data_IF_836150160225
#
_entry.id   IF_836150160225
#
_cell.length_a   1.000
_cell.length_b   1.000
_cell.length_c   1.000
_cell.angle_alpha   90.00
_cell.angle_beta   90.00
_cell.angle_gamma   90.00
#
_symmetry.space_group_name_H-M   'P 1'
#
loop_
_entity.id
_entity.type
_entity.pdbx_description
1 polymer ?
#
# COMPACT_ATOMS: atom_id res chain seq x y z
N UNK A 1 -35.42 -3.36 -6.24
CA UNK A 1 -36.69 -2.07 -6.72
C UNK A 1 -35.92 -1.98 -8.63
N UNK A 2 -36.74 -2.31 -9.19
CA UNK A 2 -36.66 -2.28 -10.56
C UNK A 2 -36.01 -0.15 -10.73
N UNK A 3 -34.80 -0.33 -11.82
CA UNK A 3 -34.39 1.16 -11.99
C UNK A 3 -34.94 2.00 -12.04
N UNK A 4 -36.31 1.80 -12.62
CA UNK A 4 -36.78 2.81 -13.03
C UNK A 4 -37.53 3.81 -11.68
N UNK A 5 -38.01 3.01 -10.57
CA UNK A 5 -38.63 3.44 -9.45
C UNK A 5 -37.50 4.43 -8.55
N UNK A 6 -36.08 3.36 -8.51
CA UNK A 6 -35.25 4.25 -7.68
C UNK A 6 -34.91 5.89 -8.19
N UNK A 7 -35.04 5.59 -9.78
CA UNK A 7 -34.64 7.31 -10.19
C UNK A 7 -35.77 7.96 -9.91
N UNK A 8 -36.94 7.44 -10.19
CA UNK A 8 -38.25 8.31 -10.04
C UNK A 8 -37.78 8.81 -8.62
N UNK A 9 -37.86 8.09 -7.22
CA UNK A 9 -37.87 8.45 -6.05
C UNK A 9 -36.83 9.54 -5.91
N UNK A 10 -35.44 9.65 -6.48
CA UNK A 10 -34.57 10.17 -6.00
C UNK A 10 -34.22 11.45 -6.55
N UNK A 11 -35.13 11.57 -8.08
CA UNK A 11 -35.92 12.97 -8.22
C UNK A 11 -36.46 13.58 -8.00
N UNK A 12 -37.45 12.87 -7.01
CA UNK A 12 -38.43 13.74 -6.25
C UNK A 12 -38.26 13.98 -4.65
N UNK A 13 -37.53 13.00 -4.19
CA UNK A 13 -36.78 13.22 -2.61
C UNK A 13 -36.00 14.43 -2.67
N UNK A 14 -36.46 14.69 -1.02
CA UNK A 14 -35.15 16.05 -0.52
C UNK A 14 -34.01 15.88 -0.97
N UNK A 15 -33.31 16.89 -1.04
CA UNK A 15 -32.04 17.24 -0.85
C UNK A 15 -31.21 16.33 -0.41
N UNK A 16 -31.64 15.86 1.36
CA UNK A 16 -31.01 15.05 2.31
C UNK A 16 -30.85 14.24 2.07
N UNK A 17 -32.31 13.68 1.48
CA UNK A 17 -32.17 12.22 1.26
C UNK A 17 -31.50 11.49 0.24
N UNK A 18 -31.48 12.46 -1.03
CA UNK A 18 -30.03 11.95 -2.12
C UNK A 18 -28.69 12.20 -1.72
N UNK A 19 -28.54 13.32 -1.10
CA UNK A 19 -26.96 13.01 -0.32
C UNK A 19 -26.80 12.17 0.21
N UNK A 20 -27.55 11.88 1.17
CA UNK A 20 -27.31 10.32 2.01
C UNK A 20 -27.63 9.10 1.64
N UNK A 21 -28.51 9.36 0.29
CA UNK A 21 -28.92 7.95 -1.06
C UNK A 21 -26.71 8.04 -1.71
N UNK A 22 -26.50 8.45 -2.15
CA UNK A 22 -24.84 8.89 -2.81
C UNK A 22 -24.16 8.12 -2.02
N UNK A 23 -24.24 8.54 -0.40
CA UNK A 23 -22.84 8.02 0.18
C UNK A 23 -22.80 6.71 0.85
N UNK A 24 -24.13 6.59 1.10
CA UNK A 24 -24.77 5.03 1.22
C UNK A 24 -23.98 4.16 -0.27
N UNK A 25 -24.47 4.46 -1.13
CA UNK A 25 -23.66 3.88 -2.38
C UNK A 25 -22.77 3.89 -3.31
N UNK A 26 -21.58 4.36 -2.22
CA UNK A 26 -20.34 4.89 -2.77
C UNK A 26 -19.97 4.01 -2.04
N UNK A 27 -20.44 3.23 -0.51
CA UNK A 27 -19.42 2.63 0.43
C UNK A 27 -19.85 1.11 0.01
N UNK A 28 -20.91 1.15 -0.93
CA UNK A 28 -21.21 -0.44 -1.90
C UNK A 28 -20.31 -1.05 -2.67
N UNK A 29 -20.39 0.33 -3.98
CA UNK A 29 -19.91 0.04 -5.01
C UNK A 29 -17.88 0.24 -5.13
N UNK A 30 -17.46 0.39 -4.00
CA UNK A 30 -16.14 0.77 -4.07
C UNK A 30 -15.01 -0.71 -4.49
N UNK A 31 -16.57 -1.81 -4.63
CA UNK A 31 -15.64 -3.08 -5.26
C UNK A 31 -16.07 -3.42 -6.59
N UNK A 32 -17.11 -1.99 -7.21
CA UNK A 32 -17.67 -2.21 -8.74
C UNK A 32 -16.99 -1.93 -9.60
N UNK A 33 -17.40 -2.45 -11.35
CA UNK A 33 -16.24 -3.03 -12.00
C UNK A 33 -15.84 -1.49 -12.65
N UNK A 34 -15.09 -1.50 -13.57
CA UNK A 34 -14.36 -0.36 -14.98
C UNK A 34 -15.30 0.09 -15.48
N UNK A 35 -16.46 -0.21 -15.38
CA UNK A 35 -17.53 0.10 -16.35
C UNK A 35 -18.72 0.67 -15.62
N UNK A 36 -19.60 1.95 -15.87
CA UNK A 36 -20.28 2.41 -15.65
C UNK A 36 -21.93 2.28 -16.40
N UNK A 37 -22.84 1.33 -15.53
CA UNK A 37 -23.82 1.08 -16.45
C UNK A 37 -24.74 2.46 -17.21
N UNK A 38 -25.35 2.56 -18.17
CA UNK A 38 -25.99 3.69 -19.37
C UNK A 38 -27.06 4.23 -18.15
N UNK A 39 -27.75 3.67 -17.33
CA UNK A 39 -28.91 3.72 -16.46
C UNK A 39 -27.99 4.76 -15.24
N UNK A 40 -26.84 4.46 -14.58
CA UNK A 40 -26.42 5.28 -13.49
C UNK A 40 -25.97 6.34 -14.52
N UNK A 41 -25.19 6.34 -15.51
CA UNK A 41 -24.93 7.63 -15.74
C UNK A 41 -26.14 8.93 -16.36
N UNK A 42 -26.73 8.15 -16.55
CA UNK A 42 -28.35 8.95 -17.23
C UNK A 42 -29.29 9.70 -15.58
N UNK A 43 -28.97 8.35 -14.37
CA UNK A 43 -29.68 9.30 -13.52
C UNK A 43 -28.80 10.04 -12.46
N UNK A 44 -27.29 10.17 -12.81
CA UNK A 44 -26.61 10.92 -12.28
C UNK A 44 -26.50 12.95 -12.85
N UNK A 45 -26.44 12.23 -14.32
CA UNK A 45 -27.57 13.54 -15.28
C UNK A 45 -28.67 14.46 -14.60
N UNK A 46 -28.95 13.30 -14.67
CA UNK A 46 -30.79 13.72 -13.71
C UNK A 46 -30.58 14.44 -12.52
N UNK A 47 -30.07 13.97 -11.92
CA UNK A 47 -30.01 14.64 -10.32
C UNK A 47 -28.79 16.12 -10.69
N UNK A 48 -27.73 15.93 -11.19
CA UNK A 48 -27.43 17.37 -11.49
C UNK A 48 -28.20 17.95 -12.22
N UNK A 49 -29.02 17.97 -12.61
CA UNK A 49 -29.74 19.05 -13.55
C UNK A 49 -30.91 19.56 -12.89
N UNK A 50 -31.44 18.36 -11.37
CA UNK A 50 -32.20 19.65 -10.53
C UNK A 50 -30.94 20.73 -9.67
N UNK A 51 -30.01 21.20 -9.84
CA UNK A 51 -29.48 21.95 -9.62
C UNK A 51 -29.82 22.29 -8.19
N UNK A 52 -29.81 21.50 -7.39
CA UNK A 52 -29.91 21.78 -5.80
C UNK A 52 -28.02 21.70 -5.54
N UNK A 53 -27.89 22.63 -4.61
CA UNK A 53 -26.51 23.01 -4.13
C UNK A 53 -25.89 21.28 -3.49
N UNK A 54 -26.79 21.27 -2.38
CA UNK A 54 -26.49 19.56 -1.87
C UNK A 54 -25.77 18.58 -2.30
N UNK A 55 -27.16 18.36 -3.58
CA UNK A 55 -27.10 17.05 -4.42
C UNK A 55 -25.64 17.35 -5.35
N UNK A 56 -25.44 18.58 -5.88
CA UNK A 56 -24.12 19.16 -6.05
C UNK A 56 -23.01 18.68 -5.58
N UNK A 57 -23.26 18.22 -4.07
CA UNK A 57 -21.79 18.73 -3.46
C UNK A 57 -22.04 16.79 -3.10
N UNK A 58 -22.97 16.18 -3.07
CA UNK A 58 -23.03 14.80 -2.99
C UNK A 58 -22.51 14.07 -4.29
N UNK A 59 -23.08 14.71 -5.50
CA UNK A 59 -22.25 14.28 -6.32
C UNK A 59 -21.04 14.69 -6.94
N UNK A 60 -20.16 15.48 -6.23
CA UNK A 60 -19.43 15.81 -6.22
C UNK A 60 -18.48 15.02 -5.90
N UNK A 61 -18.74 14.37 -4.24
CA UNK A 61 -18.04 13.41 -3.78
C UNK A 61 -18.28 12.37 -4.38
N UNK A 62 -19.39 11.50 -4.49
CA UNK A 62 -19.61 10.40 -4.58
C UNK A 62 -20.41 9.69 -6.39
N UNK A 63 -20.18 10.68 -7.45
CA UNK A 63 -20.30 10.03 -8.44
C UNK A 63 -19.61 9.49 -9.22
N UNK A 64 -20.16 7.99 -9.94
CA UNK A 64 -19.07 7.54 -10.82
C UNK A 64 -18.70 8.17 -12.24
N UNK A 65 -20.06 8.50 -12.89
CA UNK A 65 -19.52 9.38 -13.99
C UNK A 65 -18.34 10.54 -14.39
N UNK A 66 -17.81 10.35 -15.09
CA UNK A 66 -16.45 10.92 -15.19
C UNK A 66 -17.13 12.44 -15.82
N UNK A 67 -18.41 12.07 -16.83
CA UNK A 67 -18.62 13.35 -17.31
C UNK A 67 -19.56 15.00 -16.22
N UNK A 68 -20.39 13.67 -15.20
CA UNK A 68 -20.97 14.70 -13.87
C UNK A 68 -20.04 15.24 -13.24
N UNK A 69 -18.60 14.86 -12.77
CA UNK A 69 -17.57 14.94 -12.29
C UNK A 69 -16.63 16.06 -12.69
N UNK A 70 -17.02 15.74 -14.22
CA UNK A 70 -16.30 17.29 -15.28
C UNK A 70 -16.66 18.32 -15.08
N UNK A 71 -18.48 18.05 -15.19
CA UNK A 71 -19.09 19.55 -15.17
C UNK A 71 -19.06 20.05 -14.13
N UNK A 72 -19.36 19.77 -12.73
CA UNK A 72 -18.93 19.57 -11.66
C UNK A 72 -18.09 20.40 -11.13
N UNK A 73 -16.86 20.28 -11.69
CA UNK A 73 -15.66 20.71 -11.88
C UNK A 73 -15.19 22.25 -12.26
N UNK A 74 -16.00 22.09 -13.55
CA UNK A 74 -15.88 23.05 -14.84
C UNK A 74 -17.13 24.60 -14.07
N UNK A 75 -17.71 23.72 -13.70
CA UNK A 75 -18.82 25.01 -13.33
C UNK A 75 -19.15 25.20 -11.99
N UNK A 76 -18.58 24.87 -10.97
CA UNK A 76 -18.70 24.99 -9.69
C UNK A 76 -18.01 25.57 -8.92
N UNK A 77 -17.72 26.11 -7.62
CA UNK A 77 -17.27 26.74 -7.13
C UNK A 77 -16.27 26.20 -6.56
N UNK A 78 -15.03 26.59 -5.91
CA UNK A 78 -13.83 26.14 -5.48
C UNK A 78 -14.36 25.24 -4.89
N UNK A 79 -14.85 24.98 -3.92
CA UNK A 79 -15.84 23.77 -2.42
C UNK A 79 -16.16 22.44 -3.74
N UNK A 80 -16.84 22.89 -4.75
CA UNK A 80 -17.39 21.90 -5.07
C UNK A 80 -16.19 21.64 -6.30
N UNK A 81 -15.41 22.06 -6.87
CA UNK A 81 -14.27 21.72 -7.76
C UNK A 81 -13.23 20.60 -6.66
N UNK A 82 -13.28 21.37 -5.41
CA UNK A 82 -12.17 20.29 -4.60
C UNK A 82 -13.10 19.15 -4.21
N UNK A 83 -14.08 19.25 -3.97
CA UNK A 83 -15.17 18.23 -4.16
C UNK A 83 -15.23 17.01 -4.52
N UNK A 84 -15.17 17.46 -6.12
CA UNK A 84 -15.36 16.81 -7.24
C UNK A 84 -13.90 15.93 -7.69
N UNK A 85 -12.31 16.56 -7.38
CA UNK A 85 -11.39 16.48 -7.51
C UNK A 85 -10.84 15.05 -6.42
N UNK A 86 -11.62 15.49 -5.02
CA UNK A 86 -11.31 14.01 -4.52
C UNK A 86 -12.46 13.31 -4.14
N UNK A 87 -13.17 13.33 -5.30
CA UNK A 87 -14.38 12.23 -5.46
C UNK A 87 -14.06 11.27 -5.98
N UNK A 88 -15.23 10.08 -6.26
CA UNK A 88 -14.92 8.93 -6.95
C UNK A 88 -15.04 9.17 -8.64
N UNK A 89 -15.68 9.97 -9.04
CA UNK A 89 -15.68 10.45 -10.95
C UNK A 89 -13.59 10.62 -11.43
N UNK A 90 -12.76 10.64 -10.48
CA UNK A 90 -11.59 11.04 -10.76
C UNK A 90 -11.25 9.59 -11.27
N UNK A 91 -11.74 8.46 -10.94
CA UNK A 91 -11.28 7.26 -11.67
C UNK A 91 -11.25 7.04 -12.93
N UNK A 92 -10.07 5.92 -13.32
CA UNK A 92 -10.17 5.62 -15.10
C UNK A 92 -11.22 5.06 -15.31
N UNK A 93 -12.39 5.33 -16.04
CA UNK A 93 -13.66 4.32 -16.32
C UNK A 93 -13.26 3.62 -18.16
N UNK A 94 -13.91 2.34 -18.39
CA UNK A 94 -13.23 2.01 -19.53
C UNK A 94 -14.81 2.69 -20.15
N UNK A 95 -14.10 3.13 -21.98
CA UNK A 95 -14.71 4.10 -22.63
C UNK A 95 -15.43 5.28 -22.40
N UNK A 96 -14.84 5.83 -21.45
CA UNK A 96 -14.78 7.40 -20.77
C UNK A 96 -13.75 7.84 -21.01
N UNK A 97 -13.63 9.10 -21.91
CA UNK A 97 -11.85 9.87 -21.60
C UNK A 97 -11.87 10.11 -20.50
N UNK A 98 -10.58 10.38 -19.89
CA UNK A 98 -9.81 10.83 -18.35
C UNK A 98 -9.96 11.93 -18.33
N UNK A 99 -11.42 12.78 -17.80
CA UNK A 99 -11.19 14.25 -17.62
C UNK A 99 -10.21 14.96 -16.92
N UNK A 100 -9.56 14.07 -16.12
CA UNK A 100 -8.35 14.85 -15.21
C UNK A 100 -7.56 14.85 -15.70
N UNK A 101 -7.05 13.93 -16.83
CA UNK A 101 -6.06 14.35 -18.00
C UNK A 101 -5.89 14.56 -19.48
N UNK A 102 -6.91 14.13 -19.85
CA UNK A 102 -7.70 14.31 -21.15
C UNK A 102 -8.54 15.84 -21.73
N UNK A 103 -8.89 15.99 -20.61
CA UNK A 103 -10.36 17.55 -20.58
C UNK A 103 -9.35 18.20 -19.97
N UNK A 104 -8.09 17.94 -19.88
CA UNK A 104 -6.87 19.39 -19.38
C UNK A 104 -7.44 19.86 -17.99
N UNK A 105 -8.24 19.16 -16.82
CA UNK A 105 -8.38 19.50 -15.69
C UNK A 105 -7.05 19.49 -14.83
N UNK A 106 -6.18 18.87 -14.29
CA UNK A 106 -5.06 18.76 -13.59
C UNK A 106 -4.22 19.61 -14.85
N UNK A 107 -4.11 19.47 -15.80
CA UNK A 107 -3.40 20.39 -16.62
C UNK A 107 -3.19 22.01 -16.61
N UNK A 108 -4.71 22.49 -16.52
CA UNK A 108 -4.97 23.59 -16.34
C UNK A 108 -4.07 24.52 -14.91
N UNK A 109 -5.52 23.77 -13.67
CA UNK A 109 -5.19 24.02 -12.93
C UNK A 109 -3.80 24.24 -11.94
N UNK A 110 -2.62 23.18 -12.72
CA UNK A 110 -0.82 23.11 -12.46
C UNK A 110 -0.50 24.36 -13.24
N UNK A 111 -0.68 24.80 -14.79
CA UNK A 111 -0.69 25.51 -15.41
C UNK A 111 -0.83 27.22 -14.25
N UNK A 112 -2.12 27.37 -14.30
CA UNK A 112 -2.33 28.48 -13.68
C UNK A 112 -1.62 28.48 -12.20
N UNK A 113 -1.34 27.50 -11.07
CA UNK A 113 -0.58 27.85 -10.13
C UNK A 113 0.83 28.03 -10.39
N UNK A 114 1.55 27.26 -11.19
CA UNK A 114 2.71 28.06 -12.02
C UNK A 114 2.69 29.13 -12.19
N UNK A 115 1.34 29.98 -12.72
CA UNK A 115 1.28 31.31 -13.62
C UNK A 115 1.80 31.99 -12.01
N UNK A 116 0.58 32.10 -10.99
CA UNK A 116 0.04 32.76 -10.13
C UNK A 116 0.29 32.44 -8.19
N UNK A 117 0.45 31.32 -8.03
CA UNK A 117 0.98 30.55 -6.94
C UNK A 117 -0.17 30.55 -6.27
N UNK A 118 -1.25 30.70 -6.59
CA UNK A 118 -2.54 30.34 -5.78
C UNK A 118 -2.97 29.48 -4.64
N UNK A 119 -3.10 29.72 -3.15
CA UNK A 119 -3.48 28.67 -2.36
C UNK A 119 -4.70 28.06 -2.95
N UNK A 120 -5.66 28.47 -3.71
CA UNK A 120 -6.97 27.88 -4.22
C UNK A 120 -6.54 26.94 -5.09
N UNK A 121 -5.40 26.93 -5.89
CA UNK A 121 -5.34 26.24 -7.39
C UNK A 121 -4.67 24.97 -6.69
N UNK A 122 -3.87 25.59 -5.21
CA UNK A 122 -2.79 24.61 -4.62
C UNK A 122 -3.75 23.76 -3.48
N UNK A 123 -4.93 24.02 -3.35
CA UNK A 123 -6.20 22.98 -2.38
C UNK A 123 -6.16 22.43 -3.37
N UNK A 124 -6.53 22.86 -4.82
CA UNK A 124 -7.31 21.80 -5.78
C UNK A 124 -6.38 20.66 -6.30
N UNK A 125 -5.31 20.82 -6.56
CA UNK A 125 -4.28 20.06 -6.99
C UNK A 125 -4.03 19.32 -5.48
N UNK A 126 -3.85 19.46 -4.37
CA UNK A 126 -3.81 18.86 -3.09
C UNK A 126 -4.93 17.65 -3.50
N UNK A 127 -6.07 17.92 -3.60
CA UNK A 127 -7.38 17.18 -3.79
C UNK A 127 -7.23 16.03 -4.64
N UNK A 128 -6.69 16.21 -6.08
CA UNK A 128 -6.59 15.45 -7.31
C UNK A 128 -5.38 14.49 -6.73
N UNK A 129 -4.43 14.89 -6.40
CA UNK A 129 -2.95 14.10 -6.24
C UNK A 129 -3.11 13.42 -5.12
N UNK A 130 -3.95 13.83 -4.23
CA UNK A 130 -4.15 12.86 -2.62
C UNK A 130 -5.18 11.86 -2.56
N UNK A 131 -5.77 12.01 -3.68
CA UNK A 131 -7.36 11.12 -4.14
C UNK A 131 -6.31 9.85 -4.12
N UNK A 132 -7.16 8.29 -3.49
CA UNK A 132 -7.00 7.46 -4.38
C UNK A 132 -7.65 6.39 -5.44
N UNK A 133 -8.27 7.62 -6.47
CA UNK A 133 -8.83 7.06 -7.22
C UNK A 133 -8.11 7.68 -8.56
N UNK A 134 -7.30 8.83 -8.63
CA UNK A 134 -6.06 9.12 -9.43
C UNK A 134 -5.63 7.95 -10.28
N UNK A 135 -5.35 8.27 -11.44
CA UNK A 135 -4.83 7.27 -12.30
C UNK A 135 -2.88 6.77 -12.03
N UNK A 136 -2.79 6.03 -11.69
CA UNK A 136 -1.27 5.39 -11.51
C UNK A 136 -0.35 6.10 -12.17
N UNK A 137 -0.82 6.35 -13.76
CA UNK A 137 -0.19 7.13 -14.67
C UNK A 137 0.03 8.64 -14.39
N UNK A 138 -0.68 9.15 -13.44
CA UNK A 138 -0.82 10.69 -13.23
C UNK A 138 0.78 10.48 -12.32
N UNK A 139 0.80 9.88 -11.26
CA UNK A 139 1.94 9.76 -9.88
C UNK A 139 3.03 9.37 -10.75
N UNK A 140 3.25 8.25 -11.63
CA UNK A 140 4.20 7.64 -12.23
C UNK A 140 4.91 8.88 -13.20
N UNK A 141 4.03 9.74 -13.67
CA UNK A 141 4.52 11.14 -14.72
C UNK A 141 5.04 12.05 -13.75
N UNK A 142 4.80 11.85 -12.52
CA UNK A 142 5.10 13.44 -11.44
C UNK A 142 6.12 12.54 -10.85
N UNK A 143 6.80 11.41 -10.50
CA UNK A 143 7.84 10.45 -9.73
C UNK A 143 8.69 10.87 -11.09
N UNK A 144 8.48 10.39 -12.27
CA UNK A 144 9.50 10.80 -12.98
C UNK A 144 10.09 11.98 -14.00
N UNK A 145 9.31 13.10 -13.35
CA UNK A 145 9.13 14.27 -13.80
C UNK A 145 8.98 14.19 -15.64
N UNK A 146 7.73 13.86 -16.15
CA UNK A 146 7.59 13.47 -17.54
C UNK A 146 5.81 13.87 -18.12
N UNK A 147 5.64 13.99 -19.30
CA UNK A 147 4.42 14.27 -19.85
C UNK A 147 4.28 15.56 -19.05
N UNK A 148 2.75 15.03 -18.40
CA UNK A 148 2.34 16.58 -18.04
C UNK A 148 3.73 17.10 -16.85
N UNK A 149 4.38 17.12 -16.39
CA UNK A 149 5.16 17.50 -15.20
C UNK A 149 6.67 17.92 -15.91
N UNK A 150 6.74 17.20 -17.54
CA UNK A 150 7.84 17.73 -17.89
C UNK A 150 8.79 19.12 -18.05
N UNK A 151 7.61 19.99 -18.38
CA UNK A 151 8.15 21.52 -18.37
C UNK A 151 7.77 22.32 -17.40
N UNK A 152 6.91 21.99 -15.94
CA UNK A 152 6.82 21.98 -14.59
C UNK A 152 8.18 22.60 -14.30
N UNK A 153 7.96 24.10 -13.50
CA UNK A 153 9.17 24.60 -12.91
C UNK A 153 9.91 23.60 -11.65
N UNK A 154 11.17 23.10 -11.14
CA UNK A 154 11.59 22.51 -10.36
C UNK A 154 10.85 22.55 -8.55
N UNK A 155 10.76 24.34 -8.79
CA UNK A 155 10.26 24.28 -7.50
C UNK A 155 8.99 24.11 -7.08
N UNK A 156 7.96 24.42 -8.20
CA UNK A 156 6.11 23.88 -8.19
C UNK A 156 6.48 22.20 -8.57
N UNK A 157 7.35 21.61 -8.94
CA UNK A 157 7.50 20.37 -9.02
C UNK A 157 7.79 19.88 -7.73
N UNK A 158 8.66 20.22 -7.20
CA UNK A 158 8.69 20.08 -5.46
C UNK A 158 7.61 20.00 -4.62
N UNK A 159 6.79 21.01 -4.64
CA UNK A 159 5.28 21.35 -4.43
C UNK A 159 4.60 20.17 -4.56
N UNK A 160 4.47 19.70 -5.85
CA UNK A 160 3.97 18.67 -6.26
C UNK A 160 3.93 17.34 -5.47
N UNK A 161 5.16 17.01 -5.78
CA UNK A 161 5.74 15.85 -4.82
C UNK A 161 5.67 15.82 -3.42
N UNK A 162 5.87 16.91 -2.92
CA UNK A 162 5.67 16.81 -1.77
C UNK A 162 3.34 16.71 -1.09
N UNK A 163 2.79 16.77 -1.97
CA UNK A 163 1.66 16.63 -2.07
C UNK A 163 1.22 14.80 -2.22
N UNK A 164 1.66 14.35 -3.30
CA UNK A 164 1.69 13.07 -3.53
C UNK A 164 2.18 12.01 -2.29
N UNK A 165 3.10 12.50 -0.71
CA UNK A 165 3.10 11.79 0.24
C UNK A 165 1.43 11.60 0.97
N UNK A 166 0.87 11.55 0.76
CA UNK A 166 -0.43 11.94 1.55
C UNK A 166 -1.67 10.15 0.51
N UNK A 167 -0.98 10.38 -0.71
CA UNK A 167 -1.17 9.51 -1.25
C UNK A 167 -1.68 8.02 -0.53
N UNK A 168 -3.17 7.26 -0.72
CA UNK A 168 -2.92 5.94 -0.13
C UNK A 168 -2.57 5.17 -0.82
N UNK A 169 -2.31 5.16 -2.31
CA UNK A 169 -1.73 4.80 -3.51
C UNK A 169 -0.67 3.95 -3.13
N UNK A 170 0.11 4.93 -2.67
CA UNK A 170 2.02 4.70 -2.31
C UNK A 170 1.96 3.37 -1.14
N UNK A 171 0.90 3.68 -0.31
CA UNK A 171 1.08 2.89 0.71
C UNK A 171 0.30 1.42 0.72
N UNK A 172 -0.54 1.03 -0.35
CA UNK A 172 -1.05 -0.19 -0.46
C UNK A 172 -0.61 -1.15 -1.30
N UNK A 173 -0.04 -2.16 -0.53
CA UNK A 173 0.54 -3.36 -1.48
C UNK A 173 -0.26 -4.37 -2.33
N UNK A 174 0.16 -4.62 -3.48
CA UNK A 174 0.01 -5.54 -4.27
C UNK A 174 -0.35 -7.15 -3.70
N UNK A 175 -1.97 -7.51 -3.98
CA UNK A 175 -2.86 -8.54 -2.96
C UNK A 175 -2.94 -9.51 -4.21
N UNK A 176 -3.29 -9.52 -5.01
CA UNK A 176 -3.72 -10.08 -6.04
C UNK A 176 -2.12 -11.22 -6.12
N UNK A 177 -2.86 -12.69 -6.77
CA UNK A 177 -1.64 -13.89 -6.60
C UNK A 177 -1.35 -14.60 -7.97
N UNK A 178 -1.55 -13.94 -8.78
CA UNK A 178 -1.82 -14.79 -10.18
C UNK A 178 -1.20 -14.09 -11.60
N UNK A 179 -1.14 -12.59 -11.46
CA UNK A 179 -0.14 -11.86 -13.02
C UNK A 179 0.45 -10.99 -12.38
N UNK A 180 1.98 -11.77 -13.12
CA UNK A 180 3.21 -11.57 -12.61
C UNK A 180 3.21 -9.94 -13.88
N UNK A 181 2.55 -9.59 -14.58
CA UNK A 181 2.64 -8.80 -15.61
C UNK A 181 1.81 -7.53 -14.72
N UNK A 182 0.39 -7.59 -14.79
CA UNK A 182 -0.09 -6.72 -13.51
C UNK A 182 0.55 -6.07 -12.31
N UNK A 183 1.48 -7.36 -11.74
CA UNK A 183 2.05 -7.32 -10.53
C UNK A 183 3.20 -6.09 -10.47
N UNK A 184 4.20 -6.37 -11.93
CA UNK A 184 4.92 -5.71 -12.25
C UNK A 184 4.28 -3.93 -12.96
N UNK A 185 3.48 -3.77 -13.81
CA UNK A 185 2.83 -2.49 -13.69
C UNK A 185 2.79 -2.11 -12.42
N UNK A 186 2.12 -2.73 -11.36
CA UNK A 186 1.57 -2.01 -9.83
C UNK A 186 2.26 -1.56 -9.36
N UNK A 187 3.50 -2.39 -9.60
CA UNK A 187 4.93 -2.18 -8.84
C UNK A 187 5.82 -0.62 -9.31
N UNK A 188 4.87 -0.73 -10.60
CA UNK A 188 6.40 0.51 -11.58
C UNK A 188 6.09 1.73 -10.73
N UNK A 189 5.29 2.37 -9.80
CA UNK A 189 4.85 3.24 -9.52
C UNK A 189 5.94 3.50 -8.29
N UNK A 190 5.89 2.54 -7.11
CA UNK A 190 6.58 2.21 -5.91
C UNK A 190 8.64 2.39 -6.37
N UNK A 191 8.53 1.70 -7.51
CA UNK A 191 10.19 1.92 -8.11
C UNK A 191 10.35 3.40 -8.40
N UNK A 192 8.96 3.55 -9.15
CA UNK A 192 9.50 5.29 -9.59
C UNK A 192 9.48 6.24 -8.42
N UNK A 193 8.80 6.41 -7.66
CA UNK A 193 8.95 6.35 -5.91
C UNK A 193 10.42 6.53 -5.69
N UNK A 194 10.79 5.36 -5.67
CA UNK A 194 12.28 5.21 -5.10
C UNK A 194 13.48 5.52 -5.57
N UNK A 195 13.25 5.93 -6.76
CA UNK A 195 14.06 6.05 -7.99
C UNK A 195 14.20 7.63 -7.60
N UNK A 196 13.48 8.61 -6.78
CA UNK A 196 13.52 9.91 -6.61
C UNK A 196 14.93 9.95 -5.76
N UNK A 197 15.21 9.06 -4.82
CA UNK A 197 16.68 9.11 -4.60
C UNK A 197 17.80 8.95 -5.10
N UNK A 198 17.70 8.60 -6.76
CA UNK A 198 18.60 8.75 -7.59
C UNK A 198 18.88 9.82 -8.11
N UNK A 199 17.44 10.43 -8.58
CA UNK A 199 17.24 11.91 -9.42
C UNK A 199 17.34 13.40 -8.71
N UNK A 200 16.79 13.23 -7.28
CA UNK A 200 16.51 14.62 -6.46
C UNK A 200 18.19 14.51 -6.27
N UNK A 201 18.38 16.40 -6.29
CA UNK A 201 19.93 16.72 -5.80
C UNK A 201 19.73 16.37 -3.97
N UNK A 202 20.73 15.92 -3.41
CA UNK A 202 20.73 15.82 -2.12
C UNK A 202 20.81 16.73 -1.13
N UNK A 203 19.54 17.67 -0.81
CA UNK A 203 19.69 19.01 -0.15
C UNK A 203 18.71 18.34 1.15
N UNK A 204 18.89 19.43 2.20
CA UNK A 204 17.76 19.28 3.17
C UNK A 204 16.31 19.18 3.22
N UNK A 205 16.11 19.88 2.01
CA UNK A 205 14.63 20.01 2.13
C UNK A 205 14.08 18.66 1.11
N UNK A 206 15.01 17.84 0.34
CA UNK A 206 14.60 16.28 -0.62
C UNK A 206 15.08 15.28 0.43
N UNK A 207 15.99 15.83 1.45
CA UNK A 207 16.32 14.43 2.43
C UNK A 207 15.08 14.47 3.24
N UNK A 208 14.40 14.97 3.72
CA UNK A 208 12.81 15.66 4.09
C UNK A 208 11.51 14.92 3.80
N UNK A 209 11.81 15.36 2.30
CA UNK A 209 10.58 14.85 1.65
C UNK A 209 11.14 12.71 1.48
N UNK A 210 12.17 12.79 0.88
CA UNK A 210 12.20 11.84 0.92
C UNK A 210 12.10 10.88 1.91
N UNK A 211 12.59 10.77 3.31
CA UNK A 211 12.37 10.19 4.58
C UNK A 211 10.71 10.22 4.71
N UNK A 212 9.90 11.28 4.59
CA UNK A 212 8.68 11.10 4.97
C UNK A 212 7.71 10.18 3.86
N UNK A 213 8.38 10.55 2.28
CA UNK A 213 7.86 9.55 1.63
C UNK A 213 8.15 8.34 1.60
N UNK A 214 9.22 7.78 1.88
CA UNK A 214 9.66 6.38 1.86
C UNK A 214 8.95 5.76 3.37
N UNK A 215 8.76 6.42 4.32
CA UNK A 215 8.54 6.02 5.72
C UNK A 215 7.06 5.20 5.69
N UNK A 216 6.31 6.15 4.52
CA UNK A 216 5.20 5.02 3.90
C UNK A 216 4.92 4.21 2.82
N UNK A 217 5.77 4.36 2.26
CA UNK A 217 6.37 3.90 0.56
C UNK A 217 6.43 2.41 0.76
N UNK A 218 5.61 1.57 0.19
CA UNK A 218 5.84 -0.02 0.22
C UNK A 218 7.22 -0.31 -0.73
N UNK A 219 7.99 -1.20 0.15
CA UNK A 219 9.12 -1.45 -0.04
C UNK A 219 9.67 -2.84 -1.56
N UNK A 220 8.68 -2.33 -2.89
CA UNK A 220 8.71 -2.99 -3.54
C UNK A 220 9.82 -1.70 -4.86
N UNK A 221 10.88 -2.61 -4.99
CA UNK A 221 11.20 -1.51 -6.20
C UNK A 221 12.69 -2.94 -6.77
N UNK A 222 13.04 -2.40 -7.85
CA UNK A 222 13.88 -3.44 -8.45
C UNK A 222 14.83 -2.03 -9.25
N UNK A 223 16.67 -3.00 -9.28
CA UNK A 223 17.49 -2.09 -9.56
C UNK A 223 18.17 -0.41 -9.30
N UNK A 224 18.19 -0.66 -8.00
CA UNK A 224 18.91 0.60 -6.86
C UNK A 224 19.85 0.31 -6.57
N UNK A 225 20.79 1.16 -6.92
CA UNK A 225 22.02 0.58 -6.18
C UNK A 225 22.16 0.99 -5.02
N UNK A 226 21.70 0.30 -3.70
CA UNK A 226 21.90 0.66 -2.30
C UNK A 226 22.91 1.42 -1.68
N UNK A 227 24.37 0.96 -2.14
CA UNK A 227 25.29 1.65 -1.89
C UNK A 227 25.27 3.19 -2.22
N UNK A 228 25.56 3.35 -3.55
CA UNK A 228 25.67 4.69 -4.17
C UNK A 228 24.34 5.59 -3.51
N UNK A 229 23.54 4.96 -3.10
CA UNK A 229 22.16 5.85 -2.29
C UNK A 229 22.46 6.21 -0.98
N UNK A 230 23.35 5.26 -0.37
CA UNK A 230 23.64 5.86 1.13
C UNK A 230 24.48 6.93 1.06
N UNK A 231 26.12 6.59 0.26
CA UNK A 231 26.84 7.27 0.59
C UNK A 231 26.12 8.86 -0.43
N UNK A 232 24.98 8.99 -1.34
CA UNK A 232 24.57 10.28 -1.74
C UNK A 232 24.06 11.55 -0.30
N UNK A 233 23.36 10.61 0.39
CA UNK A 233 22.09 10.91 1.04
C UNK A 233 23.13 11.55 2.50
N UNK A 234 24.07 11.48 2.41
CA UNK A 234 25.43 11.99 3.82
C UNK A 234 25.43 13.64 4.17
N UNK A 235 24.76 13.53 5.25
CA UNK A 235 24.25 14.83 5.56
C UNK A 235 24.18 15.34 7.33
N UNK A 236 24.24 16.39 7.89
CA UNK A 236 24.57 16.78 9.37
C UNK A 236 23.54 17.00 9.88
N UNK A 237 21.93 17.06 8.77
CA UNK A 237 20.35 17.60 9.08
C UNK A 237 19.61 16.03 9.49
N UNK A 238 18.82 16.06 10.28
CA UNK A 238 18.24 14.84 10.80
C UNK A 238 17.36 14.34 9.90
N UNK A 239 16.81 15.25 8.59
CA UNK A 239 16.42 14.57 7.71
C UNK A 239 17.08 13.66 6.42
N UNK A 240 18.77 13.72 6.56
CA UNK A 240 19.38 12.91 6.35
C UNK A 240 19.06 11.72 6.20
N UNK A 241 19.36 11.44 7.93
CA UNK A 241 19.38 10.29 8.74
C UNK A 241 18.06 9.50 8.56
N UNK A 242 16.98 10.15 8.69
CA UNK A 242 15.61 9.63 8.09
C UNK A 242 15.37 8.85 6.73
N UNK A 243 16.15 9.82 5.37
CA UNK A 243 16.37 9.18 4.43
C UNK A 243 17.11 7.61 4.21
N UNK A 244 18.24 7.94 4.99
CA UNK A 244 19.06 6.76 5.08
C UNK A 244 18.31 5.26 5.55
N UNK A 245 17.74 5.81 7.24
CA UNK A 245 17.35 4.72 7.56
C UNK A 245 16.06 4.43 6.66
N UNK A 246 14.92 4.85 6.20
CA UNK A 246 13.89 4.10 5.01
C UNK A 246 14.39 3.49 3.84
N UNK A 247 16.03 3.90 3.36
CA UNK A 247 16.21 3.24 2.12
C UNK A 247 16.70 1.48 2.26
N UNK A 248 16.63 1.35 3.77
CA UNK A 248 17.15 0.40 4.12
C UNK A 248 16.32 -1.10 4.00
N UNK A 249 14.70 -0.51 3.85
CA UNK A 249 13.39 -1.09 3.24
C UNK A 249 13.25 -1.91 1.83
N UNK A 250 14.29 -1.28 1.16
CA UNK A 250 14.62 -1.69 -0.47
C UNK A 250 15.52 -3.18 -0.42
N UNK A 251 16.18 -3.36 0.68
CA UNK A 251 16.83 -3.74 0.82
C UNK A 251 16.20 -5.40 1.39
N UNK A 252 15.79 -6.49 0.27
CA UNK A 252 15.18 -8.01 0.73
C UNK A 252 16.23 -8.70 1.80
N UNK A 253 15.28 -9.03 3.34
CA UNK A 253 15.94 -9.83 4.24
C UNK A 253 16.81 -10.78 4.09
N UNK A 254 17.00 -11.54 2.52
CA UNK A 254 17.84 -12.48 2.42
C UNK A 254 19.22 -11.54 1.64
N UNK A 255 19.40 -10.59 1.21
CA UNK A 255 20.42 -9.74 0.99
C UNK A 255 21.36 -9.61 1.97
N UNK A 256 22.68 -10.09 1.46
CA UNK A 256 23.86 -10.39 2.28
C UNK A 256 24.30 -8.38 2.74
N UNK A 257 23.71 -7.35 1.79
CA UNK A 257 23.75 -5.97 1.97
C UNK A 257 23.20 -5.84 3.61
N UNK A 258 21.60 -6.60 3.40
CA UNK A 258 21.13 -6.46 4.51
C UNK A 258 21.44 -7.11 5.73
N UNK A 259 21.93 -8.10 5.64
CA UNK A 259 22.86 -8.66 6.77
C UNK A 259 23.99 -8.09 7.27
N UNK A 260 24.85 -7.47 6.34
CA UNK A 260 25.87 -6.26 6.59
C UNK A 260 25.95 -5.03 7.67
N UNK A 261 24.53 -4.76 7.52
CA UNK A 261 24.53 -3.77 8.03
C UNK A 261 23.82 -4.02 9.43
N UNK A 262 23.61 -5.22 10.38
CA UNK A 262 24.43 -5.17 11.55
C UNK A 262 25.29 -4.67 12.35
N UNK A 263 26.78 -4.75 11.79
CA UNK A 263 28.02 -4.15 12.15
C UNK A 263 28.05 -2.67 11.33
N UNK A 264 27.08 -1.76 10.87
CA UNK A 264 27.54 -0.78 9.89
C UNK A 264 27.81 0.25 11.12
N UNK A 265 28.78 1.18 10.84
CA UNK A 265 29.21 1.99 11.39
C UNK A 265 28.34 3.16 11.47
N UNK A 266 27.42 3.58 10.26
CA UNK A 266 26.14 4.28 10.26
C UNK A 266 24.95 3.90 11.01
N UNK A 267 24.55 4.71 12.44
CA UNK A 267 23.94 4.74 13.10
C UNK A 267 22.40 4.77 12.43
N UNK A 268 22.10 5.01 11.08
CA UNK A 268 20.58 5.18 10.76
C UNK A 268 20.49 3.72 9.92
N UNK A 269 21.33 3.33 9.24
CA UNK A 269 21.58 1.73 8.63
C UNK A 269 21.44 1.08 10.13
N UNK A 270 22.37 1.02 10.54
CA UNK A 270 21.57 0.18 12.12
C UNK A 270 19.93 0.16 12.37
N UNK A 271 19.57 1.15 12.35
CA UNK A 271 17.98 1.70 12.62
C UNK A 271 17.10 0.66 11.55
N UNK A 272 17.37 1.33 11.00
CA UNK A 272 16.98 0.53 9.71
C UNK A 272 16.68 -1.00 9.32
N UNK A 273 17.75 -1.29 10.07
CA UNK A 273 17.73 -2.98 9.68
C UNK A 273 17.00 -3.50 11.05
N UNK A 274 17.29 -3.22 12.17
CA UNK A 274 16.09 -3.53 13.45
C UNK A 274 14.67 -3.46 12.90
N UNK A 275 14.26 -2.24 12.15
CA UNK A 275 13.07 -1.51 11.77
C UNK A 275 12.41 -2.98 11.21
N UNK A 276 13.58 -3.57 10.17
CA UNK A 276 12.96 -4.46 9.20
C UNK A 276 13.28 -6.08 9.05
N UNK A 277 13.94 -6.30 10.22
CA UNK A 277 14.92 -7.35 10.57
C UNK A 277 13.28 -8.11 10.81
N UNK A 278 13.68 -9.74 9.94
CA UNK A 278 12.55 -10.62 10.20
C UNK A 278 13.58 -11.67 10.81
N UNK A 279 12.49 -12.27 11.77
CA UNK A 279 12.87 -13.35 12.66
C UNK A 279 14.32 -13.24 13.87
N UNK A 280 14.21 -12.22 14.44
CA UNK A 280 15.32 -12.20 15.59
C UNK A 280 15.43 -13.51 16.30
N UNK A 281 16.35 -13.75 16.92
CA UNK A 281 16.40 -14.48 18.26
C UNK A 281 16.81 -13.82 19.43
N UNK A 282 16.21 -14.12 20.66
CA UNK A 282 17.02 -13.66 22.01
C UNK A 282 17.86 -13.16 22.17
N UNK A 283 19.02 -13.82 21.50
CA UNK A 283 20.59 -13.47 21.80
C UNK A 283 20.56 -12.02 20.87
N UNK A 284 20.13 -12.03 19.93
CA UNK A 284 20.59 -11.01 18.78
C UNK A 284 19.34 -9.46 19.46
N UNK A 285 18.36 -10.06 19.93
CA UNK A 285 17.70 -8.53 20.75
C UNK A 285 18.81 -8.58 22.09
N UNK A 286 19.30 -9.01 22.70
CA UNK A 286 19.94 -8.87 23.97
C UNK A 286 21.36 -7.73 23.33
N UNK A 287 22.61 -8.63 21.79
CA UNK A 287 23.41 -8.39 21.31
C UNK A 287 22.68 -6.51 21.02
N UNK A 288 21.73 -6.15 20.46
CA UNK A 288 21.34 -5.03 19.64
C UNK A 288 21.07 -4.03 20.99
N UNK A 289 20.25 -4.93 22.13
CA UNK A 289 19.89 -4.13 23.35
C UNK A 289 21.50 -3.26 23.45
N UNK A 290 22.31 -4.15 23.89
CA UNK A 290 23.66 -3.63 24.56
C UNK A 290 24.41 -2.38 23.77
N UNK A 291 24.16 -2.73 22.03
CA UNK A 291 24.61 -1.95 21.12
C UNK A 291 24.26 -0.49 20.91
N UNK A 292 22.53 -0.72 20.48
CA UNK A 292 22.10 0.65 20.79
C UNK A 292 20.96 1.53 21.80
N UNK A 293 21.09 0.21 22.60
CA UNK A 293 19.99 1.07 24.19
C UNK A 293 18.97 1.48 23.59
N UNK A 294 18.41 2.63 23.84
CA UNK A 294 16.97 2.79 23.19
C UNK A 294 16.86 3.10 22.78
N UNK A 295 17.76 3.54 21.44
CA UNK A 295 17.26 3.66 19.97
C UNK A 295 16.94 2.72 19.28
N UNK A 296 17.24 1.26 19.75
CA UNK A 296 17.13 -0.08 19.02
C UNK A 296 15.59 -0.24 19.80
N UNK A 297 15.60 -0.28 20.78
CA UNK A 297 13.85 -0.28 21.18
C UNK A 297 13.16 0.68 20.48
N UNK A 298 13.55 1.74 20.09
CA UNK A 298 12.64 2.92 19.42
C UNK A 298 12.15 2.26 18.19
N UNK A 299 12.84 1.44 17.31
CA UNK A 299 12.90 0.75 15.74
C UNK A 299 11.87 -0.83 16.29
N UNK A 300 12.84 -1.20 17.36
CA UNK A 300 12.26 -2.67 17.34
C UNK A 300 10.13 -2.98 18.37
N UNK A 301 9.95 -1.85 18.68
CA UNK A 301 8.57 -1.62 19.10
C UNK A 301 7.90 -1.19 17.85
N UNK A 302 8.41 -1.03 16.38
CA UNK A 302 7.38 -1.48 15.10
C UNK A 302 7.49 -2.02 14.86
N UNK A 303 8.55 -3.21 15.36
CA UNK A 303 8.76 -4.17 14.26
C UNK A 303 8.24 -5.79 14.69
N UNK A 304 6.83 -5.82 13.79
CA UNK A 304 6.25 -6.97 13.84
C UNK A 304 6.93 -8.58 14.61
N UNK A 305 8.04 -8.52 13.76
CA UNK A 305 8.53 -9.76 13.98
C UNK A 305 9.18 -10.22 15.81
N UNK A 306 9.26 -8.97 16.25
CA UNK A 306 9.82 -8.92 17.67
C UNK A 306 8.20 -9.42 18.65
N UNK A 307 7.30 -9.41 17.89
CA UNK A 307 5.99 -9.58 18.49
C UNK A 307 5.88 -11.30 18.41
N UNK A 308 6.14 -11.96 17.46
CA UNK A 308 5.84 -13.10 17.07
C UNK A 308 6.32 -14.38 18.48
N UNK A 309 7.15 -14.41 18.70
CA UNK A 309 7.36 -15.49 19.86
C UNK A 309 7.76 -14.86 21.27
N UNK A 310 6.78 -16.10 22.30
CA UNK A 310 7.05 -14.96 23.61
C UNK A 310 7.97 -14.28 24.65
N UNK A 311 8.92 -14.87 23.96
CA UNK A 311 10.00 -14.17 25.01
C UNK A 311 10.49 -13.78 24.34
N UNK A 312 10.66 -12.88 23.17
CA UNK A 312 10.79 -11.34 22.25
C UNK A 312 9.88 -10.80 23.16
N UNK A 313 8.57 -11.24 23.16
CA UNK A 313 7.32 -9.96 23.76
C UNK A 313 7.49 -9.87 24.86
N UNK A 314 8.26 -10.63 26.22
CA UNK A 314 8.42 -10.39 27.07
C UNK A 314 9.80 -9.81 27.05
N UNK A 315 10.63 -9.80 26.51
CA UNK A 315 12.35 -8.89 26.64
C UNK A 315 11.99 -7.61 26.21
N UNK A 316 11.02 -7.44 25.08
CA UNK A 316 11.09 -6.02 24.56
C UNK A 316 10.19 -5.43 25.81
N UNK A 317 8.91 -6.06 25.92
CA UNK A 317 8.17 -5.39 27.25
C UNK A 317 8.46 -4.98 28.45
N UNK A 318 9.58 -5.81 29.02
CA UNK A 318 10.61 -5.48 29.90
C UNK A 318 11.75 -4.13 29.55
N UNK A 319 12.59 -4.23 28.63
CA UNK A 319 13.50 -3.10 28.80
C UNK A 319 12.78 -1.88 28.34
N UNK A 320 11.61 -1.89 27.69
CA UNK A 320 10.49 -0.52 27.04
C UNK A 320 9.86 0.02 28.37
N UNK A 321 9.90 -1.21 29.69
CA UNK A 321 9.02 -0.63 30.67
C UNK A 321 10.32 -0.05 31.79
N UNK A 322 11.74 -0.33 31.58
CA UNK A 322 12.85 -0.18 32.11
C UNK A 322 13.31 1.37 31.78
N UNK A 323 13.00 1.83 30.35
CA UNK A 323 13.31 3.65 30.33
C UNK A 323 12.88 3.71 30.81
N UNK A 324 13.06 4.98 31.81
CA UNK A 324 12.67 6.27 32.08
C UNK A 324 11.90 7.11 31.90
N UNK A 325 10.68 6.88 31.79
CA UNK A 325 9.92 8.49 31.64
C UNK A 325 10.38 9.82 31.48
N UNK A 326 11.31 9.95 30.04
CA UNK A 326 11.48 11.34 29.77
C UNK A 326 10.01 12.35 29.72
N UNK A 327 10.68 13.76 29.86
CA UNK A 327 9.78 14.70 29.44
C UNK A 327 8.70 13.87 28.25
N UNK A 328 8.59 13.35 27.43
CA UNK A 328 8.36 13.03 25.88
C UNK A 328 6.71 12.83 26.71
N UNK A 329 5.69 12.89 25.96
CA UNK A 329 4.35 13.05 25.81
C UNK A 329 3.99 11.06 25.84
N UNK A 330 4.71 10.34 25.19
CA UNK A 330 4.03 9.57 25.40
C UNK A 330 5.98 8.24 25.96
N UNK A 331 5.38 7.56 26.59
CA UNK A 331 6.25 6.48 26.98
C UNK A 331 6.58 5.22 26.18
N UNK A 332 7.55 4.87 25.89
CA UNK A 332 8.06 3.64 25.49
C UNK A 332 7.12 1.90 25.74
N UNK A 333 6.53 2.36 26.88
CA UNK A 333 5.81 1.01 27.00
C UNK A 333 4.45 1.02 26.81
N UNK A 334 3.86 2.38 26.60
CA UNK A 334 2.40 2.42 26.02
C UNK A 334 2.98 2.54 24.64
N UNK A 335 3.36 2.90 23.72
CA UNK A 335 3.93 2.26 22.22
C UNK A 335 3.69 1.07 22.15
N UNK A 336 4.46 0.05 22.99
CA UNK A 336 4.74 -1.07 23.17
C UNK A 336 2.93 -2.09 22.68
N UNK A 337 2.21 -1.40 24.24
CA UNK A 337 1.11 -2.11 24.26
C UNK A 337 0.30 -1.62 23.25
N UNK A 338 0.19 -0.30 22.46
CA UNK A 338 -0.53 -0.16 21.14
C UNK A 338 -0.42 -0.96 20.13
N UNK A 339 0.87 -1.18 20.28
CA UNK A 339 1.46 -1.71 18.93
C UNK A 339 0.99 -3.55 19.03
N UNK A 340 0.95 -3.84 20.28
CA UNK A 340 0.81 -5.57 20.67
C UNK A 340 -1.24 -5.61 20.28
N UNK A 341 -1.73 -4.71 20.73
CA UNK A 341 -3.43 -4.85 20.19
C UNK A 341 -3.28 -4.81 19.22
N UNK A 342 -3.07 -3.62 18.61
CA UNK A 342 -2.69 -3.63 16.88
C UNK A 342 -2.59 -4.97 16.54
N UNK A 343 -1.49 -5.38 16.40
CA UNK A 343 -1.45 -6.61 16.04
C UNK A 343 -2.07 -8.07 16.21
N UNK A 344 -2.61 -7.83 17.71
CA UNK A 344 -3.60 -8.69 18.09
C UNK A 344 -5.29 -8.91 17.31
N UNK A 345 -5.05 -7.79 17.10
CA UNK A 345 -6.47 -7.42 16.17
C UNK A 345 -6.29 -7.58 15.01
N UNK A 346 -5.36 -7.73 13.92
CA UNK A 346 -4.97 -7.64 12.91
C UNK A 346 -4.82 -9.56 12.32
N UNK A 347 -4.40 -10.28 13.40
CA UNK A 347 -4.57 -11.44 13.00
C UNK A 347 -4.47 -12.37 14.50
N UNK A 348 -5.92 -12.61 15.11
CA UNK A 348 -6.22 -13.31 16.43
C UNK A 348 -5.40 -15.11 16.53
N UNK A 349 -5.80 -15.47 15.53
CA UNK A 349 -5.29 -17.33 15.86
C UNK A 349 -4.02 -17.53 14.93
N UNK A 350 -3.45 -16.69 14.58
CA UNK A 350 -2.28 -17.13 13.36
C UNK A 350 -1.16 -16.45 13.69
N UNK A 351 -1.12 -15.18 14.63
CA UNK A 351 0.20 -14.27 14.76
C UNK A 351 0.92 -14.69 15.60
N UNK A 352 0.69 -15.81 16.59
CA UNK A 352 1.86 -15.92 17.49
C UNK A 352 1.91 -17.36 17.67
N UNK A 353 1.52 -17.92 16.11
CA UNK A 353 2.07 -19.54 15.72
C UNK A 353 3.13 -19.43 14.49
N UNK A 354 4.20 -18.45 15.41
CA UNK A 354 5.55 -18.87 14.87
C UNK A 354 6.31 -19.59 14.86
N UNK A 355 5.56 -21.09 15.63
CA UNK A 355 5.90 -22.19 15.46
C UNK A 355 6.77 -23.08 14.50
N UNK A 356 7.81 -21.73 13.66
CA UNK A 356 9.10 -22.35 12.89
C UNK A 356 9.60 -21.50 13.99
N UNK A 357 9.96 -22.58 14.76
CA UNK A 357 11.39 -22.66 14.99
C UNK A 357 12.04 -23.69 14.39
N UNK A 358 13.25 -22.66 14.03
CA UNK A 358 14.28 -23.24 12.55
C UNK A 358 13.57 -22.78 11.15
N UNK A 359 13.38 -21.68 10.07
CA UNK A 359 13.90 -21.36 9.18
C UNK A 359 15.42 -22.17 9.19
N UNK A 360 15.51 -23.26 8.75
CA UNK A 360 16.50 -23.71 8.39
C UNK A 360 17.51 -23.14 7.55
N UNK A 361 18.82 -22.58 8.16
CA UNK A 361 19.93 -21.66 7.52
C UNK A 361 20.22 -22.62 6.03
N UNK A 362 19.55 -22.54 4.82
CA UNK A 362 20.19 -23.38 3.94
C UNK A 362 21.53 -22.67 3.47
N UNK A 363 22.20 -21.83 3.89
CA UNK A 363 23.23 -21.65 4.05
C UNK A 363 24.61 -22.27 4.65
N UNK A 364 23.83 -22.81 5.83
CA UNK A 364 24.92 -23.75 6.91
C UNK A 364 25.31 -25.10 6.67
N UNK A 365 23.77 -25.76 5.66
CA UNK A 365 24.79 -26.95 5.33
C UNK A 365 25.43 -27.27 4.32
N UNK A 366 26.71 -27.25 4.39
CA UNK A 366 27.40 -27.43 3.11
C UNK A 366 27.11 -28.81 2.38
N UNK A 367 26.72 -29.95 3.24
CA UNK A 367 26.24 -31.13 2.19
C UNK A 367 24.85 -30.96 1.72
N UNK A 368 25.01 -30.87 -0.11
CA UNK A 368 24.12 -30.76 -0.82
C UNK A 368 22.88 -31.96 -0.50
N UNK A 369 23.38 -33.35 -0.26
CA UNK A 369 22.44 -34.24 -0.40
C UNK A 369 21.55 -33.92 1.07
N UNK A 370 22.20 -33.39 2.12
CA UNK A 370 21.19 -33.57 3.43
C UNK A 370 20.55 -31.93 3.29
N UNK A 371 20.79 -31.05 2.75
CA UNK A 371 19.92 -29.55 2.18
C UNK A 371 18.87 -30.16 1.54
N UNK A 372 19.29 -30.95 0.45
CA UNK A 372 18.11 -31.57 -0.90
C UNK A 372 16.77 -32.57 0.51
N UNK A 373 17.42 -33.16 1.30
CA UNK A 373 16.45 -33.92 1.90
C UNK A 373 15.70 -33.27 3.31
N UNK A 374 16.08 -32.42 3.51
CA UNK A 374 15.51 -31.30 4.77
C UNK A 374 14.46 -30.77 4.15
N UNK A 375 15.11 -29.89 3.11
CA UNK A 375 14.26 -29.05 2.27
C UNK A 375 12.97 -30.08 1.45
N UNK A 376 12.97 -31.19 1.59
CA UNK A 376 11.84 -32.75 0.90
C UNK A 376 10.94 -32.38 1.97
N UNK A 377 11.53 -32.58 3.05
CA UNK A 377 10.59 -32.84 4.30
C UNK A 377 9.67 -31.86 4.90
N UNK A 378 10.64 -30.67 4.84
CA UNK A 378 9.47 -28.87 5.23
C UNK A 378 8.60 -28.87 4.28
N UNK A 379 8.86 -29.18 2.82
CA UNK A 379 7.64 -29.20 1.63
C UNK A 379 6.82 -30.23 1.81
N UNK A 380 7.20 -31.70 2.42
CA UNK A 380 6.36 -32.72 2.54
C UNK A 380 5.52 -31.87 3.96
N UNK A 381 6.00 -31.04 4.82
CA UNK A 381 5.71 -30.81 5.99
C UNK A 381 4.10 -29.87 5.78
N UNK A 382 4.41 -28.95 4.68
CA UNK A 382 3.71 -28.03 4.65
C UNK A 382 2.34 -28.35 3.64
N UNK A 383 3.24 -29.10 2.67
CA UNK A 383 1.61 -30.04 1.46
C UNK A 383 0.98 -31.06 2.92
N UNK A 384 1.41 -31.68 3.93
CA UNK A 384 0.54 -32.02 4.82
C UNK A 384 -0.08 -30.96 5.73
N UNK A 385 0.28 -29.93 6.09
CA UNK A 385 -0.53 -29.19 6.79
C UNK A 385 -1.69 -28.11 5.58
N UNK A 386 -1.25 -27.63 4.57
CA UNK A 386 -2.00 -27.44 3.70
C UNK A 386 -3.27 -28.92 3.27
N UNK A 387 -3.10 -29.81 2.89
CA UNK A 387 -4.15 -30.88 2.69
C UNK A 387 -4.84 -31.42 4.54
N UNK A 388 -4.55 -30.96 5.41
CA UNK A 388 -5.46 -31.24 6.58
C UNK A 388 -6.40 -29.97 6.80
N UNK A 389 -5.77 -28.82 6.28
CA UNK A 389 -6.69 -27.33 5.96
C UNK A 389 -7.63 -27.71 5.22
N UNK A 390 -7.21 -28.11 4.24
CA UNK A 390 -8.07 -28.50 3.04
C UNK A 390 -9.26 -29.64 3.67
N UNK A 391 -8.72 -30.48 3.77
CA UNK A 391 -10.03 -31.42 4.67
C UNK A 391 -11.12 -30.78 5.59
N UNK A 392 -10.36 -29.83 6.28
CA UNK A 392 -11.46 -29.27 7.29
C UNK A 392 -12.15 -28.45 6.51
N UNK A 393 -12.07 -27.54 5.55
CA UNK A 393 -12.86 -27.10 4.27
C UNK A 393 -14.31 -27.74 4.02
N UNK A 394 -13.58 -28.85 3.31
CA UNK A 394 -14.27 -30.36 2.95
C UNK A 394 -15.38 -30.53 3.66
N UNK A 395 -14.76 -30.74 5.11
CA UNK A 395 -15.91 -31.44 5.96
C UNK A 395 -16.52 -30.04 6.69
N UNK A 396 -16.53 -29.12 6.39
CA UNK A 396 -17.13 -27.81 7.08
C UNK A 396 -17.94 -27.68 5.84
N UNK A 397 -18.13 -27.87 4.58
CA UNK A 397 -18.43 -27.32 3.25
C UNK A 397 -19.59 -28.68 3.44
N UNK A 398 -19.35 -30.35 3.97
CA UNK A 398 -20.46 -31.42 3.62
C UNK A 398 -21.21 -31.38 4.97
N UNK A 399 -20.95 -30.14 6.10
CA UNK A 399 -22.53 -30.39 6.71
C UNK A 399 -23.60 -29.21 6.33
N UNK A 400 -23.48 -28.97 5.22
CA UNK A 400 -24.40 -28.74 4.39
C UNK A 400 -25.18 -29.52 3.45
N UNK A 401 -25.18 -30.30 3.66
CA UNK A 401 -26.12 -30.76 2.25
C UNK A 401 -26.30 -31.08 0.89
N UNK A 402 -25.71 -32.48 0.57
CA UNK A 402 -26.42 -33.61 -0.42
C UNK A 402 -26.13 -32.29 -1.91
N UNK A 403 -25.19 -31.51 -1.94
CA UNK A 403 -24.89 -31.60 -3.77
C UNK A 403 -23.61 -32.44 -4.38
N UNK A 404 -24.14 -33.39 -5.18
CA UNK A 404 -23.38 -33.93 -6.06
C UNK A 404 -22.82 -32.98 -7.03
N UNK A 405 -20.83 -33.59 -6.99
CA UNK A 405 -20.23 -32.25 -7.96
C UNK A 405 -20.83 -32.56 -9.15
N UNK A 406 -21.66 -32.18 -9.86
CA UNK A 406 -21.72 -32.14 -11.42
C UNK A 406 -20.72 -31.05 -11.80
N UNK A 407 -19.33 -31.68 -12.33
CA UNK A 407 -18.21 -30.81 -12.63
C UNK A 407 -18.76 -29.98 -14.12
N UNK A 408 -19.71 -30.19 -14.59
CA UNK A 408 -19.89 -29.32 -15.97
C UNK A 408 -20.55 -27.79 -15.59
N UNK A 409 -20.36 -27.62 -14.47
CA UNK A 409 -21.09 -25.77 -14.23
C UNK A 409 -20.19 -24.83 -13.37
N UNK A 410 -18.73 -25.34 -13.78
CA UNK A 410 -17.65 -24.28 -13.17
C UNK A 410 -16.79 -23.35 -14.05
N UNK A 411 -17.00 -22.03 -13.89
CA UNK A 411 -16.91 -21.17 -15.05
C UNK A 411 -15.07 -21.38 -14.58
N UNK A 412 -14.57 -20.61 -16.36
CA UNK A 412 -13.18 -21.23 -16.30
C UNK A 412 -11.88 -20.92 -15.66
N UNK A 413 -11.65 -19.38 -14.23
CA UNK A 413 -10.21 -19.33 -13.77
C UNK A 413 -10.17 -20.34 -12.82
N UNK A 414 -11.47 -21.35 -12.46
CA UNK A 414 -11.03 -22.04 -10.93
C UNK A 414 -10.84 -23.43 -11.45
N UNK A 415 -11.13 -23.85 -12.89
CA UNK A 415 -10.54 -25.04 -13.58
C UNK A 415 -9.32 -25.41 -13.86
N UNK A 416 -8.51 -24.04 -14.12
CA UNK A 416 -7.04 -23.53 -14.85
C UNK A 416 -6.16 -24.16 -13.45
N UNK A 417 -6.30 -22.93 -12.29
CA UNK A 417 -5.66 -23.06 -11.20
C UNK A 417 -5.60 -24.62 -10.84
N UNK A 418 -6.49 -25.11 -10.61
CA UNK A 418 -6.72 -26.52 -9.69
C UNK A 418 -5.45 -27.18 -10.95
N UNK A 419 -5.50 -27.63 -12.23
CA UNK A 419 -5.27 -28.30 -13.16
C UNK A 419 -3.88 -27.94 -13.13
N UNK A 420 -3.38 -26.76 -13.02
CA UNK A 420 -1.93 -25.95 -12.90
C UNK A 420 -1.33 -26.24 -11.57
N UNK A 421 -1.95 -26.51 -10.54
CA UNK A 421 -1.40 -26.60 -8.96
C UNK A 421 -1.33 -28.25 -8.94
N UNK A 422 -2.10 -29.17 -9.69
CA UNK A 422 -1.81 -30.67 -9.81
C UNK A 422 -0.47 -30.91 -11.00
N UNK A 423 -0.66 -30.23 -12.11
CA UNK A 423 0.59 -30.07 -13.38
C UNK A 423 1.75 -29.63 -12.82
N UNK A 424 1.72 -28.73 -12.18
CA UNK A 424 2.83 -28.49 -11.13
C UNK A 424 3.52 -29.03 -9.71
N UNK A 425 2.56 -29.33 -9.27
CA UNK A 425 2.75 -30.66 -7.81
C UNK A 425 3.45 -32.09 -8.79
N UNK A 426 2.68 -32.81 -9.75
CA UNK A 426 3.17 -33.75 -10.98
C UNK A 426 4.67 -33.33 -11.58
N UNK A 427 5.01 -32.05 -11.81
CA UNK A 427 6.09 -31.46 -12.26
C UNK A 427 6.92 -31.91 -11.49
N UNK A 428 6.83 -31.32 -10.40
CA UNK A 428 7.58 -31.31 -8.77
C UNK A 428 8.41 -32.87 -8.38
N UNK A 429 7.09 -33.92 -8.34
CA UNK A 429 7.43 -34.92 -8.44
C UNK A 429 8.33 -35.92 -9.61
N UNK A 430 8.14 -35.13 -10.83
CA UNK A 430 8.82 -35.71 -12.03
C UNK A 430 10.63 -35.08 -11.73
N UNK A 431 10.33 -34.61 -11.60
CA UNK A 431 12.17 -33.42 -11.13
C UNK A 431 12.42 -34.12 -9.57
N UNK A 432 11.95 -34.83 -8.68
CA UNK A 432 12.40 -35.67 -7.64
C UNK A 432 12.79 -37.20 -7.58
N UNK A 433 12.41 -37.88 -9.48
CA UNK A 433 13.11 -39.14 -9.35
C UNK A 433 14.62 -38.51 -10.18
#
# INVERSE_FOLDING_TARGET
MDAWAVKYQLLNSSAEYVFEWLKSKSNEENELPDFISDDREVLECALLARGDDLINLGLAFFCLSPLVGFQLYKNGDYSIKRAALSGLSVKRVLGHEEWILESSALPEIISRFEEGNSDDDFNLIRAAISNKNIPDEVLLSLYKKEGLFSSVSDDVWSDLLWVSINNPRIATPYTDVFDGFAEYRYNSLFHAAWALFEHLPATPRNARFLGLLSAKLVPETYKLNFQELVEKWVGSDEYFFDARKNLVKTLGNYNDDFKALRDSSDLALRLGFYENLRYPSLSDFQAYLDLDGELFLIEAVHNNSFYCKEELRYALSSACSDVADHDSVISLSKIYFANLNKFKALSPDSFFDCEFEEELPFDVIDDIQVRTEVGVRFLRYKISKFSSMFDELLEKENTHGDVAINVSGIKPPYAYSLLWIVVFVLFLMVLLK
#
